data_IF_541568513090
#
_entry.id   IF_541568513090
#
_cell.length_a   1.000
_cell.length_b   1.000
_cell.length_c   1.000
_cell.angle_alpha   90.00
_cell.angle_beta   90.00
_cell.angle_gamma   90.00
#
_symmetry.space_group_name_H-M   'P 1'
#
loop_
_entity.id
_entity.type
_entity.pdbx_description
1 polymer ?
#
# COMPACT_ATOMS: atom_id res chain seq x y z
N UNK A 1 -2.14 -4.24 17.19
CA UNK A 1 -1.24 -4.00 16.57
C UNK A 1 -0.73 -5.18 15.77
N UNK A 2 -1.78 -5.34 14.39
CA UNK A 2 -1.48 -6.23 13.35
C UNK A 2 -0.66 -5.44 12.92
N UNK A 3 0.91 -6.23 12.95
CA UNK A 3 2.60 -5.73 12.67
C UNK A 3 2.13 -7.15 10.95
N UNK A 4 2.84 -5.93 10.08
CA UNK A 4 1.94 -7.21 9.16
C UNK A 4 3.32 -8.51 8.91
N UNK A 5 3.58 -9.33 9.09
CA UNK A 5 4.13 -10.80 9.10
C UNK A 5 5.04 -10.80 7.50
N UNK A 6 5.10 -10.24 6.85
CA UNK A 6 5.55 -9.92 5.38
C UNK A 6 5.54 -8.72 5.08
N UNK A 7 6.52 -7.94 4.83
CA UNK A 7 6.37 -6.56 4.16
C UNK A 7 7.31 -6.66 2.56
N UNK A 8 6.54 -6.71 1.63
CA UNK A 8 6.61 -7.07 0.12
C UNK A 8 8.08 -6.16 -0.02
N UNK A 9 8.52 -6.01 -1.24
CA UNK A 9 9.75 -5.60 -1.70
C UNK A 9 9.22 -4.86 -2.73
N UNK A 10 9.39 -3.35 -2.90
CA UNK A 10 9.20 -2.48 -4.30
C UNK A 10 9.65 -2.82 -5.40
N UNK A 11 9.60 -3.01 -6.52
CA UNK A 11 10.50 -2.87 -7.60
C UNK A 11 12.06 -2.30 -8.01
N UNK A 12 12.22 -1.22 -6.84
CA UNK A 12 13.02 -0.30 -6.63
C UNK A 12 14.16 -0.75 -5.58
N UNK A 13 13.80 -2.38 -5.29
CA UNK A 13 14.60 -3.23 -4.39
C UNK A 13 14.06 -2.73 -2.40
N UNK A 14 13.77 -1.57 -2.39
CA UNK A 14 13.62 -1.38 -1.05
C UNK A 14 12.05 -1.76 -0.60
N UNK A 15 11.82 -2.04 0.65
CA UNK A 15 10.57 -2.42 1.80
C UNK A 15 9.83 -1.27 1.11
N UNK A 16 8.42 -2.06 1.17
CA UNK A 16 7.30 -1.15 0.45
C UNK A 16 6.95 -0.28 2.36
N UNK A 17 6.20 0.70 2.19
CA UNK A 17 5.61 1.09 3.67
C UNK A 17 3.88 0.88 3.57
N UNK A 18 3.49 0.49 4.84
CA UNK A 18 1.99 0.40 5.08
C UNK A 18 1.75 1.65 5.12
N UNK A 19 1.03 1.85 4.38
CA UNK A 19 -0.22 3.32 4.45
C UNK A 19 -1.93 2.79 4.67
N UNK A 20 -2.28 3.59 5.03
CA UNK A 20 -3.98 3.69 5.17
C UNK A 20 -4.28 4.99 4.00
N UNK A 21 -5.78 4.23 3.38
CA UNK A 21 -6.60 4.92 2.53
C UNK A 21 -7.52 6.08 3.35
N UNK A 22 -7.64 7.23 3.03
CA UNK A 22 -8.48 8.66 3.76
C UNK A 22 -9.54 9.22 3.04
N UNK A 23 -9.72 7.84 1.74
CA UNK A 23 -10.65 8.37 0.91
C UNK A 23 -12.10 8.09 1.59
N UNK A 24 -13.21 8.79 0.77
CA UNK A 24 -14.62 8.54 0.92
C UNK A 24 -14.79 7.27 0.32
N UNK A 25 -14.29 6.52 -0.84
CA UNK A 25 -14.71 5.32 -0.74
C UNK A 25 -13.96 3.97 -0.77
N UNK A 26 -12.82 4.34 0.26
CA UNK A 26 -12.29 3.51 0.98
C UNK A 26 -12.01 3.78 2.45
N UNK A 27 -12.50 4.13 3.01
CA UNK A 27 -11.94 4.55 4.68
C UNK A 27 -10.79 3.72 5.36
N UNK A 28 -10.10 3.77 5.56
CA UNK A 28 -9.25 3.23 6.94
C UNK A 28 -9.11 1.65 6.20
N UNK A 29 -9.02 1.46 4.70
CA UNK A 29 -8.15 0.67 4.43
C UNK A 29 -6.52 0.82 3.89
N UNK A 30 -5.83 -0.39 4.54
CA UNK A 30 -4.48 -0.48 4.26
C UNK A 30 -4.22 -1.01 3.15
N UNK A 31 -2.98 -0.44 2.47
CA UNK A 31 -1.65 -1.13 1.35
C UNK A 31 -0.61 -0.77 2.04
N UNK A 32 -0.11 -1.27 0.69
CA UNK A 32 1.47 -1.15 0.33
C UNK A 32 1.93 -0.39 -0.63
N UNK A 33 3.07 0.79 -0.11
CA UNK A 33 2.86 1.57 -1.87
C UNK A 33 4.46 1.71 -1.26
N UNK A 34 5.13 2.07 -2.69
CA UNK A 34 6.50 2.61 -3.10
C UNK A 34 6.92 3.82 -1.98
N UNK A 35 7.66 3.93 -1.20
CA UNK A 35 8.11 4.89 -0.06
C UNK A 35 8.63 6.10 -1.34
N UNK A 36 9.06 5.71 -2.58
CA UNK A 36 9.49 7.16 -3.69
C UNK A 36 8.60 7.49 -4.43
N UNK A 37 7.03 7.02 -4.19
CA UNK A 37 5.92 7.77 -4.65
C UNK A 37 5.88 8.91 -4.43
N UNK A 38 5.88 9.84 -5.17
CA UNK A 38 5.58 11.43 -5.21
C UNK A 38 7.22 11.93 -5.36
N UNK A 39 8.29 11.47 -4.56
CA UNK A 39 9.57 12.04 -4.37
C UNK A 39 10.27 12.38 -5.87
N UNK A 40 9.42 12.61 -6.94
CA UNK A 40 9.90 13.26 -8.00
C UNK A 40 11.46 12.58 -8.91
N UNK A 41 11.31 11.26 -8.87
CA UNK A 41 12.05 10.31 -9.06
C UNK A 41 11.82 10.51 -10.65
N UNK A 42 12.78 9.99 -11.58
CA UNK A 42 12.46 10.05 -13.22
C UNK A 42 12.26 8.64 -13.57
N UNK A 43 11.90 7.91 -12.82
CA UNK A 43 10.97 6.63 -13.03
C UNK A 43 10.31 6.25 -11.91
N UNK A 44 8.73 6.77 -11.55
CA UNK A 44 8.14 6.22 -10.36
C UNK A 44 7.79 4.92 -10.59
N UNK A 45 7.89 4.19 -9.42
CA UNK A 45 8.09 2.71 -9.26
C UNK A 45 6.78 2.64 -8.89
N UNK A 46 5.32 2.82 -9.23
CA UNK A 46 4.58 2.33 -9.20
C UNK A 46 3.77 0.94 -8.64
N UNK A 47 4.45 0.87 -7.58
CA UNK A 47 4.25 -0.68 -6.52
C UNK A 47 3.30 -0.71 -6.00
N UNK A 48 1.71 -1.06 -5.79
CA UNK A 48 0.45 -1.19 -4.73
C UNK A 48 -0.16 -2.18 -4.87
N UNK A 49 -0.36 -2.85 -3.39
CA UNK A 49 -0.79 -3.70 -3.46
C UNK A 49 -2.07 -3.90 -1.61
N UNK A 50 -2.98 -3.99 -1.97
CA UNK A 50 -4.00 -4.21 -0.83
C UNK A 50 -3.29 -4.91 0.44
N UNK A 51 -3.13 -4.09 2.03
CA UNK A 51 -3.13 -5.36 2.93
C UNK A 51 -4.23 -5.55 3.36
N UNK A 52 -5.35 -5.36 3.39
CA UNK A 52 -6.42 -5.33 4.16
C UNK A 52 -7.23 -6.30 3.15
N UNK A 53 -7.78 -7.60 3.25
CA UNK A 53 -8.74 -8.14 1.93
C UNK A 53 -9.78 -7.70 1.70
N UNK A 54 -10.40 -7.98 0.10
CA UNK A 54 -11.74 -7.20 0.01
C UNK A 54 -12.43 -6.59 0.52
N UNK A 55 -13.57 -5.59 0.95
CA UNK A 55 -14.39 -5.59 1.50
C UNK A 55 -15.49 -6.60 0.82
N UNK A 56 -15.93 -7.45 1.76
CA UNK A 56 -16.81 -8.55 1.18
C UNK A 56 -18.08 -7.73 1.11
N UNK A 57 -18.36 -7.53 -0.40
CA UNK A 57 -20.16 -7.24 -0.13
C UNK A 57 -21.03 -7.96 0.62
N UNK A 58 -21.45 -7.12 1.51
CA UNK A 58 -22.45 -7.97 2.48
C UNK A 58 -23.58 -8.18 1.74
N UNK A 59 -23.91 -9.87 1.22
CA UNK A 59 -24.93 -9.97 0.78
C UNK A 59 -26.25 -9.58 1.37
#
# INVERSE_FOLDING_TARGET
MDMPEVIPVCYCGNPTKLNMTWSNDNPGRRFFGCKKFGSGFRKPYWFFTWFDPPLTPSS
#
